data_IF_661028059653
#
_entry.id   IF_661028059653
#
_cell.length_a   1.000
_cell.length_b   1.000
_cell.length_c   1.000
_cell.angle_alpha   90.00
_cell.angle_beta   90.00
_cell.angle_gamma   90.00
#
_symmetry.space_group_name_H-M   'P 1'
#
loop_
_entity.id
_entity.type
_entity.pdbx_description
1 polymer ?
#
# COMPACT_ATOMS: atom_id res chain seq x y z
N UNK A 1 8.91 -6.21 -6.49
CA UNK A 1 8.82 -5.09 -7.12
C UNK A 1 9.54 -3.94 -6.12
N UNK A 2 10.54 -3.14 -6.59
CA UNK A 2 11.54 -2.31 -6.14
C UNK A 2 10.37 -0.98 -6.16
N UNK A 3 10.36 -0.46 -4.99
CA UNK A 3 9.27 1.00 -5.08
C UNK A 3 10.47 2.07 -5.62
N UNK A 4 10.20 2.75 -6.52
CA UNK A 4 11.07 4.16 -7.02
C UNK A 4 10.06 5.24 -6.40
N UNK A 5 10.99 5.54 -5.43
CA UNK A 5 10.50 7.01 -4.18
C UNK A 5 11.90 7.97 -5.21
N UNK A 6 10.98 9.35 -5.84
CA UNK A 6 11.39 10.25 -6.29
C UNK A 6 11.47 10.96 -4.83
N UNK A 7 13.01 12.10 -4.53
CA UNK A 7 13.97 12.43 -4.14
C UNK A 7 12.94 13.96 -3.73
N UNK A 8 12.79 14.35 -4.86
CA UNK A 8 11.85 15.95 -4.99
C UNK A 8 10.90 15.79 -4.61
N UNK A 9 10.20 14.39 -4.42
CA UNK A 9 8.62 14.49 -3.91
C UNK A 9 8.80 14.10 -1.90
N UNK A 10 8.23 14.79 -1.31
CA UNK A 10 8.31 14.42 0.05
C UNK A 10 7.13 13.29 0.27
N UNK A 11 7.67 12.43 1.11
CA UNK A 11 6.84 11.38 1.78
C UNK A 11 7.37 11.23 3.02
N UNK A 12 5.51 10.84 4.07
CA UNK A 12 5.52 10.44 4.95
C UNK A 12 5.21 9.63 5.09
N UNK A 13 6.09 9.24 6.17
CA UNK A 13 5.73 7.36 6.58
C UNK A 13 5.00 6.87 7.40
N UNK A 14 3.82 6.64 6.85
CA UNK A 14 2.45 6.13 7.86
C UNK A 14 3.38 5.15 9.22
N UNK A 15 2.98 5.68 10.38
CA UNK A 15 3.35 4.86 11.64
C UNK A 15 2.12 4.45 12.19
N UNK A 16 2.20 3.85 13.06
CA UNK A 16 1.28 3.10 13.87
C UNK A 16 0.37 2.25 13.28
N UNK A 17 -0.86 2.76 13.67
CA UNK A 17 -2.24 2.05 13.49
C UNK A 17 -2.13 2.30 12.30
N UNK A 18 -1.51 2.99 11.38
CA UNK A 18 -2.07 3.09 9.98
C UNK A 18 -1.75 2.22 8.99
N UNK A 19 -0.56 1.70 9.44
CA UNK A 19 -0.25 0.24 8.46
C UNK A 19 -1.10 -0.92 8.80
N UNK A 20 -1.88 -1.22 10.39
CA UNK A 20 -2.55 -2.16 10.51
C UNK A 20 -4.14 -1.55 9.91
N UNK A 21 -4.39 -0.49 9.59
CA UNK A 21 -6.06 -0.02 9.27
C UNK A 21 -5.86 -0.21 7.41
N UNK A 22 -4.11 -0.15 7.04
CA UNK A 22 -4.26 -0.43 5.47
C UNK A 22 -4.13 -1.99 5.25
N UNK A 23 -3.28 -3.01 6.51
CA UNK A 23 -3.33 -4.10 6.11
C UNK A 23 -5.19 -5.15 6.23
N UNK A 24 -5.47 -4.43 7.14
CA UNK A 24 -7.05 -4.82 7.48
C UNK A 24 -7.89 -4.41 6.50
N UNK A 25 -7.64 -3.47 5.40
CA UNK A 25 -8.31 -3.26 4.43
C UNK A 25 -7.91 -3.88 3.08
N UNK A 26 -6.61 -4.04 2.78
CA UNK A 26 -5.95 -4.48 1.70
C UNK A 26 -5.88 -6.13 1.64
N UNK A 27 -6.09 -6.86 3.19
CA UNK A 27 -6.19 -7.82 3.51
C UNK A 27 -7.93 -8.72 3.25
N UNK A 28 -8.60 -7.88 2.31
CA UNK A 28 -9.91 -8.29 2.23
C UNK A 28 -9.81 -8.32 0.28
N UNK A 29 -8.83 -7.71 -0.36
CA UNK A 29 -8.32 -7.27 -1.83
C UNK A 29 -8.01 -8.77 -1.96
N UNK A 30 -7.92 -9.38 -3.29
CA UNK A 30 -6.95 -10.38 -3.78
C UNK A 30 -5.51 -9.86 -3.97
N UNK A 31 -4.95 -10.07 -3.69
CA UNK A 31 -3.43 -9.68 -3.86
C UNK A 31 -2.46 -9.54 -5.43
N UNK A 32 -3.31 -10.60 -6.12
CA UNK A 32 -3.38 -10.20 -7.66
C UNK A 32 -4.00 -8.81 -8.42
N UNK A 33 -4.91 -8.19 -7.06
CA UNK A 33 -5.28 -7.42 -8.01
C UNK A 33 -4.48 -6.12 -8.51
N UNK A 34 -5.10 -6.01 -9.67
CA UNK A 34 -3.95 -4.51 -10.04
C UNK A 34 -3.91 -3.38 -8.63
N UNK A 35 -2.37 -2.71 -9.02
CA UNK A 35 -2.03 -2.26 -8.12
C UNK A 35 -3.18 -0.40 -8.02
N UNK A 36 -3.22 0.09 -8.71
CA UNK A 36 -4.03 0.97 -9.32
C UNK A 36 -5.73 0.70 -8.03
N UNK A 37 -5.76 -0.02 -8.28
CA UNK A 37 -7.38 -0.63 -8.17
C UNK A 37 -7.43 -1.00 -6.81
N UNK A 38 -6.24 -1.58 -6.09
CA UNK A 38 -6.21 -1.83 -4.72
C UNK A 38 -6.02 -0.18 -4.13
N UNK A 39 -5.28 0.29 -4.11
CA UNK A 39 -5.05 1.74 -3.93
C UNK A 39 -6.22 2.81 -3.89
N UNK A 40 -7.50 2.43 -5.26
CA UNK A 40 -8.44 3.31 -4.93
C UNK A 40 -9.57 2.75 -3.65
N UNK A 41 -9.42 1.19 -3.49
CA UNK A 41 -10.24 0.68 -2.56
C UNK A 41 -9.38 0.95 -1.10
N UNK A 42 -8.32 0.86 -1.26
CA UNK A 42 -7.95 1.40 0.18
C UNK A 42 -7.74 2.78 0.61
N UNK A 43 -8.23 3.72 -0.17
CA UNK A 43 -8.35 5.10 0.14
C UNK A 43 -9.50 5.52 0.69
N UNK A 44 -9.28 5.91 1.85
CA UNK A 44 -9.68 6.78 3.15
C UNK A 44 -10.64 7.93 2.59
N UNK A 45 -11.60 7.82 2.86
CA UNK A 45 -13.06 9.39 2.66
C UNK A 45 -12.49 10.65 3.16
N UNK A 46 -12.26 11.48 2.66
CA UNK A 46 -11.47 12.55 2.31
C UNK A 46 -9.99 13.10 2.07
N UNK A 47 -9.43 11.74 2.03
CA UNK A 47 -7.91 11.78 1.36
C UNK A 47 -7.57 13.12 0.29
N UNK A 48 -8.16 13.43 -0.81
CA UNK A 48 -8.32 14.57 -1.18
C UNK A 48 -7.71 15.69 -0.37
N UNK A 49 -8.04 15.52 0.80
CA UNK A 49 -7.87 17.25 1.55
C UNK A 49 -6.31 16.79 2.81
N UNK A 50 -5.87 15.79 2.65
CA UNK A 50 -5.25 15.78 3.18
C UNK A 50 -3.68 16.14 2.77
N UNK A 51 -2.27 16.39 3.11
CA UNK A 51 -1.24 17.13 2.51
C UNK A 51 -0.27 16.14 1.39
N UNK A 52 -0.15 16.83 0.84
CA UNK A 52 0.63 15.57 -0.51
C UNK A 52 1.17 14.91 0.00
N UNK A 53 2.46 14.71 1.13
CA UNK A 53 3.32 14.10 1.45
C UNK A 53 2.61 12.70 2.19
N UNK A 54 1.44 12.71 2.99
CA UNK A 54 0.77 12.33 3.65
C UNK A 54 0.53 11.00 2.53
N UNK A 55 -0.27 11.87 1.12
CA UNK A 55 -1.34 10.98 0.17
C UNK A 55 -0.21 10.16 0.34
N UNK A 56 1.19 10.47 -0.37
CA UNK A 56 2.09 9.34 -0.66
C UNK A 56 2.52 8.63 0.38
N UNK A 57 2.72 8.92 1.10
CA UNK A 57 2.65 7.84 2.48
C UNK A 57 1.98 6.76 2.39
N UNK A 58 0.83 7.52 2.27
CA UNK A 58 -0.43 6.21 2.22
C UNK A 58 -0.13 5.13 1.09
N UNK A 59 -0.57 5.85 0.03
CA UNK A 59 0.39 5.13 -1.70
C UNK A 59 1.32 4.39 -1.32
N UNK A 60 2.81 4.77 -0.55
CA UNK A 60 3.52 4.10 -0.51
C UNK A 60 3.42 2.57 0.41
N UNK A 61 2.68 2.71 1.72
CA UNK A 61 2.43 1.08 2.69
C UNK A 61 1.48 0.46 1.55
N UNK A 62 0.46 1.31 1.02
CA UNK A 62 -0.35 0.32 0.04
C UNK A 62 0.28 -0.54 -0.56
N UNK A 63 1.42 -0.55 -1.58
CA UNK A 63 2.14 -1.00 -2.29
C UNK A 63 2.87 -1.47 -1.63
N UNK A 64 3.42 -1.55 -0.57
CA UNK A 64 4.15 -1.95 0.50
C UNK A 64 3.47 -3.21 0.89
N UNK A 65 2.77 -3.42 1.16
CA UNK A 65 2.02 -4.22 2.15
C UNK A 65 1.39 -5.14 0.59
N UNK A 66 0.87 -4.42 -0.39
CA UNK A 66 0.66 -5.59 -1.80
C UNK A 66 2.17 -5.96 -2.06
N UNK A 67 2.65 -5.85 -2.08
CA UNK A 67 3.28 -6.36 -2.57
C UNK A 67 4.29 -7.51 -1.36
N UNK A 68 4.42 -7.70 -0.58
CA UNK A 68 4.16 -8.33 0.80
C UNK A 68 3.23 -9.72 0.70
N UNK A 69 1.88 -9.36 0.43
CA UNK A 69 1.21 -10.08 0.22
C UNK A 69 1.21 -11.13 -1.07
N UNK A 70 2.01 -10.26 -2.12
CA UNK A 70 2.18 -10.82 -3.05
C UNK A 70 3.65 -11.88 -3.21
N UNK A 71 4.44 -11.51 -2.21
CA UNK A 71 5.67 -12.32 -2.05
C UNK A 71 5.29 -13.71 -1.34
N UNK A 72 4.28 -13.32 -0.44
CA UNK A 72 3.72 -14.55 0.38
C UNK A 72 2.97 -15.47 -0.52
N UNK A 73 2.39 -14.66 -0.99
CA UNK A 73 1.24 -15.83 -2.02
C UNK A 73 2.54 -16.62 -2.99
N UNK A 74 3.29 -15.77 -3.36
CA UNK A 74 4.01 -16.93 -4.48
C UNK A 74 4.89 -17.34 -4.02
N UNK A 75 5.39 -17.60 -2.89
CA UNK A 75 5.82 -18.43 -1.97
C UNK A 75 5.16 -19.47 -1.65
N UNK A 76 3.71 -19.34 -0.95
CA UNK A 76 3.21 -19.94 -0.74
C UNK A 76 2.62 -21.40 -1.93
N UNK A 77 2.55 -20.97 -3.22
CA UNK A 77 1.99 -21.09 -4.48
C UNK A 77 3.07 -22.14 -5.04
N UNK A 78 4.41 -21.76 -4.86
CA UNK A 78 5.62 -22.11 -5.37
C UNK A 78 6.30 -23.47 -4.42
N UNK A 79 5.55 -23.72 -3.04
CA UNK A 79 5.82 -24.62 -2.09
C UNK A 79 7.16 -24.19 -1.49
N UNK A 80 7.65 -23.06 -1.34
CA UNK A 80 8.94 -22.74 -0.26
C UNK A 80 8.59 -23.00 0.85
#
# INVERSE_FOLDING_TARGET
MSIKINPDRPVEDLVGDNRGIVRQILGRVHCMTHPLKAAKQARPKNMRKVPVALRRGWAKCVLETLNEYRSTYLYVMLGG
#
